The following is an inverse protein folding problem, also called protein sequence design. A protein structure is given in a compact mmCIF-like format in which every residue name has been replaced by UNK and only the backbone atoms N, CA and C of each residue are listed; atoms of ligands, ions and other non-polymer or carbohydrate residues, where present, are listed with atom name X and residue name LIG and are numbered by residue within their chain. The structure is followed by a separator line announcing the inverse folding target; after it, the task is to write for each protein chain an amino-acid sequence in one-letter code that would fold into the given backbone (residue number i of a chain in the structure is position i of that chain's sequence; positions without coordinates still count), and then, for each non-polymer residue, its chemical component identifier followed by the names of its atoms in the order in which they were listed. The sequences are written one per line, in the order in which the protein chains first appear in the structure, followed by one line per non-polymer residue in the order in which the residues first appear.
data_IF_503886669696
#
_entry.id   IF_503886669696
#
_cell.length_a   1.000
_cell.length_b   1.000
_cell.length_c   1.000
_cell.angle_alpha   90.00
_cell.angle_beta   90.00
_cell.angle_gamma   90.00
#
_symmetry.space_group_name_H-M   'P 1'
#
loop_
_entity.id
_entity.type
_entity.pdbx_description
1 polymer ?
#
# COMPACT_ATOMS: atom_id res chain seq x y z
N UNK A 1 16.96 3.64 -19.02
CA UNK A 1 16.14 4.70 -19.72
C UNK A 1 15.69 5.24 -18.15
N UNK A 2 15.67 6.99 -18.20
CA UNK A 2 15.55 7.71 -17.05
C UNK A 2 14.01 7.62 -17.41
N UNK A 3 13.46 6.80 -16.08
CA UNK A 3 11.89 7.57 -15.88
C UNK A 3 11.04 8.94 -15.78
N UNK A 4 10.58 9.54 -16.67
CA UNK A 4 9.69 10.20 -16.93
C UNK A 4 8.96 10.06 -16.14
N UNK A 5 8.68 11.21 -14.67
CA UNK A 5 7.34 11.46 -13.54
C UNK A 5 6.57 12.54 -14.64
N UNK A 6 5.07 12.39 -14.14
CA UNK A 6 4.18 13.08 -14.78
C UNK A 6 4.12 14.59 -13.62
N UNK A 7 3.74 15.56 -14.97
CA UNK A 7 3.56 17.09 -14.82
C UNK A 7 2.76 16.60 -13.46
N UNK A 8 3.42 17.13 -12.18
CA UNK A 8 2.78 17.87 -11.00
C UNK A 8 1.37 18.83 -11.31
N UNK A 9 0.15 18.18 -11.66
CA UNK A 9 -1.29 18.74 -11.40
C UNK A 9 -2.09 18.52 -9.91
N UNK A 10 -1.40 18.08 -8.82
CA UNK A 10 -2.17 17.91 -8.25
C UNK A 10 -3.13 18.97 -7.28
N UNK A 11 -4.07 19.03 -7.11
CA UNK A 11 -4.88 20.09 -6.52
C UNK A 11 -4.20 20.36 -5.15
N UNK A 12 -3.69 21.76 -4.40
CA UNK A 12 -3.13 21.82 -3.62
C UNK A 12 -3.49 21.14 -2.02
N UNK A 13 -4.75 20.56 -2.07
CA UNK A 13 -5.25 19.71 -0.96
C UNK A 13 -4.18 18.53 -1.22
N UNK A 14 -3.98 18.09 -1.89
CA UNK A 14 -3.15 16.77 -1.84
C UNK A 14 -1.60 17.16 -1.68
N UNK A 15 -1.19 18.10 -2.03
CA UNK A 15 0.44 19.02 -1.81
C UNK A 15 0.35 18.75 -0.25
N UNK A 16 -1.06 19.16 0.60
CA UNK A 16 -0.72 19.77 2.02
C UNK A 16 -1.11 18.44 2.82
N UNK A 17 -2.04 16.79 1.89
CA UNK A 17 -1.81 15.79 2.56
C UNK A 17 -0.47 14.82 2.58
N UNK A 18 0.36 15.24 1.57
CA UNK A 18 1.42 14.69 1.28
C UNK A 18 2.76 14.99 2.15
N UNK A 19 2.33 16.68 2.62
CA UNK A 19 3.36 17.12 3.74
C UNK A 19 3.00 16.25 4.84
N UNK A 20 1.67 16.72 5.05
CA UNK A 20 1.10 15.41 6.40
C UNK A 20 1.50 14.25 6.49
N UNK A 21 1.57 13.54 5.60
CA UNK A 21 1.99 12.02 4.99
C UNK A 21 3.99 12.36 5.76
N UNK A 22 4.32 12.74 5.47
CA UNK A 22 5.72 13.15 5.73
C UNK A 22 6.13 13.58 6.35
N UNK A 23 5.42 14.44 7.83
CA UNK A 23 5.56 14.91 8.58
C UNK A 23 5.15 13.73 9.96
N UNK A 24 3.79 13.15 9.38
CA UNK A 24 3.54 11.84 10.39
C UNK A 24 4.64 10.44 10.28
N UNK A 25 5.27 10.40 9.32
CA UNK A 25 6.14 9.39 9.27
C UNK A 25 7.73 9.51 9.74
N UNK A 26 7.79 10.65 9.30
CA UNK A 26 9.16 11.55 10.50
C UNK A 26 9.31 11.99 11.79
N UNK A 27 7.75 11.71 12.61
CA UNK A 27 7.71 11.41 14.12
C UNK A 27 7.18 10.40 14.30
N UNK A 28 7.33 9.07 13.44
CA UNK A 28 6.03 7.72 13.82
C UNK A 28 7.19 7.22 15.04
N UNK A 29 7.10 6.90 15.78
CA UNK A 29 7.89 5.98 16.50
C UNK A 29 8.16 4.34 15.87
N UNK A 30 9.34 4.22 16.18
CA UNK A 30 10.17 3.13 15.59
C UNK A 30 9.59 1.99 16.24
N UNK A 31 9.71 1.83 17.67
CA UNK A 31 9.14 1.24 18.89
C UNK A 31 7.54 0.68 18.30
N UNK A 32 6.63 1.44 17.58
CA UNK A 32 5.31 1.11 17.45
C UNK A 32 5.04 -0.34 16.93
N UNK A 33 4.38 -1.08 17.46
CA UNK A 33 3.90 -2.34 17.54
C UNK A 33 2.53 -2.35 17.45
N UNK A 34 1.41 -2.83 16.55
CA UNK A 34 0.05 -2.73 16.61
C UNK A 34 -0.28 -4.17 16.09
N UNK A 35 -0.75 -5.40 16.98
CA UNK A 35 -0.80 -6.70 16.83
C UNK A 35 -2.30 -7.29 17.09
N UNK A 36 -2.86 -8.31 16.65
CA UNK A 36 -3.92 -8.81 16.88
C UNK A 36 -4.51 -9.57 16.03
N UNK A 37 -5.45 -10.49 16.14
CA UNK A 37 -5.79 -12.19 15.27
C UNK A 37 -6.08 -11.40 13.96
N UNK A 38 -6.80 -10.20 13.58
CA UNK A 38 -6.65 -9.90 12.15
C UNK A 38 -5.70 -9.78 11.34
N UNK A 39 -4.19 -9.66 12.24
CA UNK A 39 -3.15 -9.59 11.26
C UNK A 39 -2.32 -10.90 11.18
N UNK A 40 -2.05 -11.49 10.32
CA UNK A 40 -1.02 -12.71 9.92
C UNK A 40 0.00 -12.73 9.01
N UNK A 41 1.13 -13.16 9.69
CA UNK A 41 2.54 -13.29 9.16
C UNK A 41 2.53 -13.85 7.76
N UNK A 42 3.09 -13.46 6.95
CA UNK A 42 3.03 -13.94 5.43
C UNK A 42 4.52 -14.07 4.95
N UNK A 43 6.39 -12.87 5.42
CA UNK A 43 7.14 -13.06 5.02
C UNK A 43 8.01 -11.61 5.43
N UNK A 44 9.25 -11.92 5.20
CA UNK A 44 10.04 -10.85 5.81
C UNK A 44 10.43 -10.77 4.11
N UNK A 45 10.74 -9.79 3.55
CA UNK A 45 11.81 -9.24 2.74
C UNK A 45 12.57 -8.01 2.98
N UNK A 46 14.30 -7.81 3.26
CA UNK A 46 14.70 -7.23 3.54
C UNK A 46 14.82 -6.70 4.69
N UNK A 47 14.79 -6.95 5.49
CA UNK A 47 14.13 -6.27 7.09
C UNK A 47 12.56 -6.62 7.46
N UNK A 48 11.55 -5.85 6.10
CA UNK A 48 9.97 -5.49 6.10
C UNK A 48 9.65 -6.73 6.34
N UNK A 49 8.73 -6.58 7.54
CA UNK A 49 7.51 -7.55 7.55
C UNK A 49 6.74 -6.98 6.71
N UNK A 50 5.99 -8.52 5.78
CA UNK A 50 4.93 -8.57 5.60
C UNK A 50 3.55 -9.12 5.93
N UNK A 51 2.36 -8.60 5.89
CA UNK A 51 1.27 -9.07 7.18
C UNK A 51 0.39 -9.67 5.73
N UNK A 52 -0.63 -10.56 5.87
CA UNK A 52 -2.19 -10.62 5.67
C UNK A 52 -2.80 -10.12 6.49
N UNK A 53 -3.90 -8.87 6.26
CA UNK A 53 -4.87 -8.71 7.25
C UNK A 53 -6.13 -8.33 6.89
N UNK A 54 -7.56 -8.74 7.95
CA UNK A 54 -8.57 -8.52 7.43
C UNK A 54 -8.81 -7.46 7.37
N UNK A 55 -9.32 -7.13 5.84
CA UNK A 55 -9.33 -5.60 5.82
C UNK A 55 -10.82 -4.58 6.22
N UNK A 56 -12.10 -5.62 6.39
CA UNK A 56 -13.13 -5.40 7.39
C UNK A 56 -12.83 -5.12 8.94
N UNK A 57 -12.01 -5.74 9.59
CA UNK A 57 -11.96 -5.47 10.60
C UNK A 57 -10.86 -3.99 10.73
N UNK A 58 -9.99 -3.47 9.65
CA UNK A 58 -8.66 -2.23 9.28
C UNK A 58 -9.91 -1.09 9.20
N UNK A 59 -11.26 -1.25 8.67
CA UNK A 59 -11.91 -0.25 7.83
C UNK A 59 -12.73 0.30 8.81
N UNK A 60 -13.10 -1.01 9.75
CA UNK A 60 -14.23 -0.44 10.74
C UNK A 60 -13.72 -0.45 12.14
N UNK A 61 -12.15 -0.68 12.40
CA UNK A 61 -11.42 -0.10 13.92
C UNK A 61 -10.34 0.83 13.54
N UNK A 62 -10.04 1.06 12.88
CA UNK A 62 -8.51 2.06 12.65
C UNK A 62 -8.37 3.19 11.38
N UNK A 63 -9.12 2.70 9.60
CA UNK A 63 -9.49 3.36 9.11
C UNK A 63 -10.35 3.10 8.18
N UNK A 64 -11.45 4.05 7.58
CA UNK A 64 -12.38 3.48 6.76
C UNK A 64 -12.01 3.14 5.44
N UNK A 65 -10.73 4.01 5.12
CA UNK A 65 -10.55 4.35 3.71
C UNK A 65 -9.19 3.48 3.35
N UNK A 66 -9.33 2.39 3.91
CA UNK A 66 -7.76 0.76 3.49
C UNK A 66 -8.66 -0.02 2.50
N UNK A 67 -7.52 0.35 1.13
CA UNK A 67 -8.24 -0.38 0.33
C UNK A 67 -8.03 -1.89 -0.14
N UNK A 68 -6.00 -1.52 -0.19
CA UNK A 68 -5.90 -2.99 -0.99
C UNK A 68 -4.66 -3.09 -0.15
N UNK A 69 -3.59 -2.04 0.42
CA UNK A 69 -2.76 -2.26 1.20
C UNK A 69 -1.97 -0.89 1.76
N UNK A 70 -0.97 -1.03 2.44
CA UNK A 70 -0.37 0.20 3.41
C UNK A 70 1.11 -0.31 3.55
N UNK A 71 1.09 0.88 3.95
CA UNK A 71 2.69 0.71 4.92
C UNK A 71 2.94 1.81 5.63
N UNK A 72 4.01 1.78 6.59
CA UNK A 72 4.02 2.81 7.96
C UNK A 72 4.56 4.20 7.26
N UNK A 73 5.19 4.39 6.10
CA UNK A 73 5.73 5.94 6.01
C UNK A 73 3.99 6.30 5.18
N UNK A 74 2.70 5.93 5.10
CA UNK A 74 1.97 6.47 5.00
C UNK A 74 0.68 6.47 5.68
N UNK A 75 0.75 5.39 6.33
CA UNK A 75 -0.86 4.47 7.54
C UNK A 75 0.34 4.64 8.72
N UNK A 76 -0.49 5.73 9.38
CA UNK A 76 -0.12 5.91 11.00
C UNK A 76 0.17 5.09 11.80
N UNK A 77 -1.45 4.21 11.63
CA UNK A 77 -1.33 3.08 12.47
C UNK A 77 -0.22 1.88 11.99
N UNK A 78 0.14 1.66 10.66
CA UNK A 78 1.18 0.52 10.22
C UNK A 78 2.34 0.65 10.87
N UNK A 79 3.07 -0.26 11.76
CA UNK A 79 4.52 0.29 11.64
C UNK A 79 5.75 0.42 11.06
N UNK A 80 6.86 0.94 10.92
CA UNK A 80 7.39 1.26 9.75
C UNK A 80 8.16 0.24 9.03
N UNK A 81 8.18 -1.00 9.65
CA UNK A 81 8.93 -1.64 9.24
C UNK A 81 8.15 -3.44 9.00
N UNK A 82 6.59 -2.51 8.38
CA UNK A 82 5.51 -3.63 7.85
C UNK A 82 4.95 -2.91 6.70
N UNK A 83 4.08 -4.05 6.15
CA UNK A 83 3.72 -3.53 5.34
C UNK A 83 2.17 -5.12 5.33
N UNK A 84 1.22 -4.09 5.41
CA UNK A 84 -0.13 -4.82 5.35
C UNK A 84 -0.99 -5.19 3.76
N UNK A 85 -1.56 -6.31 3.50
CA UNK A 85 -1.73 -6.42 2.52
C UNK A 85 -3.79 -7.27 3.07
N UNK A 86 -4.19 -6.93 2.01
CA UNK A 86 -5.49 -7.51 2.07
C UNK A 86 -6.04 -8.93 1.81
N UNK A 87 -6.47 -9.64 2.39
CA UNK A 87 -6.89 -11.00 1.70
C UNK A 87 -7.81 -11.10 0.76
N UNK A 88 -9.00 -10.08 1.20
CA UNK A 88 -10.05 -10.02 0.06
C UNK A 88 -10.35 -8.51 -0.75
N UNK A 89 -10.65 -8.39 -1.55
CA UNK A 89 -11.38 -7.16 -2.12
C UNK A 89 -12.31 -6.81 -1.05
N UNK A 90 -12.38 -5.11 -0.80
CA UNK A 90 -12.67 -4.59 -0.80
C UNK A 90 -14.28 -4.25 -1.39
N UNK A 91 -15.64 -3.67 -0.27
CA UNK A 91 -16.74 -4.04 -0.86
C UNK A 91 -17.13 -2.94 -2.03
N UNK A 92 -16.39 -1.56 -2.01
CA UNK A 92 -16.19 -0.31 -2.96
C UNK A 92 -15.07 -1.22 -3.94
N UNK A 93 -14.42 -2.26 -4.22
CA UNK A 93 -13.66 -2.44 -5.00
C UNK A 93 -14.24 -1.99 -6.42
N UNK A 94 -13.39 -1.45 -7.49
CA UNK A 94 -13.70 -0.72 -8.72
C UNK A 94 -13.53 -2.31 -9.59
N UNK A 95 -13.09 -3.33 -9.05
CA UNK A 95 -12.35 -4.42 -9.47
C UNK A 95 -13.53 -4.75 -10.83
N UNK A 96 -13.75 -5.26 -11.81
CA UNK A 96 -14.49 -5.35 -12.63
C UNK A 96 -14.43 -7.33 -12.78
N UNK A 97 -15.37 -7.74 -12.67
CA UNK A 97 -15.84 -9.79 -12.24
C UNK A 97 -15.75 -10.21 -10.74
N UNK A 98 -15.31 -8.88 -9.96
CA UNK A 98 -14.90 -10.04 -8.67
C UNK A 98 -16.14 -9.14 -7.50
N UNK A 99 -16.82 -10.83 -7.36
CA UNK A 99 -17.49 -10.28 -6.12
C UNK A 99 -17.08 -9.78 -4.54
N UNK A 100 -17.89 -8.61 -4.07
CA UNK A 100 -17.28 -7.61 -3.00
C UNK A 100 -16.61 -8.96 -1.88
N UNK A 101 -15.83 -9.02 -1.24
CA UNK A 101 -15.37 -9.78 -0.03
C UNK A 101 -14.77 -10.96 -0.27
N UNK A 102 -14.35 -11.26 -2.22
CA UNK A 102 -13.81 -12.40 -2.61
C UNK A 102 -12.47 -12.16 -2.37
N UNK A 103 -11.55 -13.49 -2.09
CA UNK A 103 -10.20 -13.38 -2.33
C UNK A 103 -9.52 -12.78 -3.15
N UNK A 104 -8.85 -12.11 -2.86
CA UNK A 104 -7.14 -11.70 -3.67
C UNK A 104 -6.81 -13.24 -4.55
N UNK A 105 -6.41 -12.76 -5.93
CA UNK A 105 -5.51 -14.04 -6.34
C UNK A 105 -4.42 -13.77 -6.36
N UNK A 106 -3.40 -14.79 -6.21
CA UNK A 106 -2.20 -14.88 -5.79
C UNK A 106 -1.44 -13.54 -6.86
N UNK A 107 -1.84 -13.52 -8.21
CA UNK A 107 -0.77 -11.97 -8.81
C UNK A 107 -1.60 -10.76 -8.88
N UNK A 108 -2.59 -11.12 -8.43
CA UNK A 108 -2.88 -9.35 -7.76
C UNK A 108 -2.35 -9.17 -6.34
N UNK A 109 -2.18 -10.19 -5.47
CA UNK A 109 -1.80 -10.30 -4.31
C UNK A 109 0.34 -9.48 -4.25
N UNK A 110 0.69 -10.38 -5.60
CA UNK A 110 2.28 -10.26 -5.93
C UNK A 110 2.38 -8.71 -6.76
N UNK A 111 1.31 -8.15 -7.30
CA UNK A 111 1.54 -6.86 -7.75
C UNK A 111 1.41 -6.16 -6.52
N UNK A 112 0.72 -6.23 -5.48
CA UNK A 112 0.23 -5.74 -4.49
C UNK A 112 1.42 -5.58 -3.43
N UNK A 113 2.20 -6.59 -3.20
CA UNK A 113 3.22 -6.41 -2.64
C UNK A 113 4.50 -5.56 -3.25
N UNK A 114 4.51 -5.93 -4.56
CA UNK A 114 5.69 -5.21 -5.25
C UNK A 114 5.53 -3.88 -4.51
N UNK A 115 4.32 -2.61 -5.42
CA UNK A 115 3.65 -1.83 -4.88
C UNK A 115 3.96 -1.38 -3.85
N UNK A 116 3.38 -1.69 -2.73
CA UNK A 116 3.69 -0.91 -1.40
C UNK A 116 5.30 -1.38 -0.77
N UNK A 117 6.09 -2.26 -1.43
CA UNK A 117 7.62 -2.97 -0.94
C UNK A 117 8.23 -1.73 -2.28
N UNK A 118 7.76 -1.17 -3.15
CA UNK A 118 8.81 -0.48 -3.96
C UNK A 118 8.69 1.15 -3.30
N UNK A 119 6.85 1.57 -3.33
CA UNK A 119 6.60 2.73 -2.47
C UNK A 119 7.81 2.71 -0.95
N UNK A 120 7.39 2.03 -0.30
CA UNK A 120 8.31 2.39 1.31
C UNK A 120 9.54 2.39 1.05
N UNK A 121 10.44 1.53 0.58
CA UNK A 121 11.68 1.36 0.52
C UNK A 121 12.09 3.05 -0.17
N UNK A 122 11.01 3.77 -1.72
CA UNK A 122 11.42 5.07 -1.63
C UNK A 122 11.49 5.97 -0.91
N UNK A 123 10.41 5.96 -0.27
CA UNK A 123 10.11 6.77 0.78
C UNK A 123 10.76 6.55 2.33
N UNK A 124 11.83 5.78 2.38
CA UNK A 124 12.67 5.10 3.79
C UNK A 124 13.74 6.18 3.08
N UNK A 125 13.95 6.52 1.96
CA UNK A 125 14.94 6.75 1.55
C UNK A 125 14.78 8.24 1.20
N UNK A 126 13.66 9.21 1.93
CA UNK A 126 13.34 10.50 1.78
C UNK A 126 12.78 10.98 0.24
N UNK A 127 11.96 9.77 -0.81
CA UNK A 127 11.34 10.13 -1.62
C UNK A 127 9.50 10.69 -1.12
N UNK A 128 9.04 11.70 -2.00
CA UNK A 128 7.75 12.05 -1.74
C UNK A 128 6.67 10.98 -2.04
N UNK A 129 5.77 10.88 -1.41
CA UNK A 129 4.64 9.70 -1.46
C UNK A 129 4.47 10.02 -2.74
N UNK A 130 3.84 11.09 -3.33
CA UNK A 130 3.72 11.37 -5.24
C UNK A 130 4.77 10.23 -6.06
N UNK A 131 5.66 10.72 -5.75
CA UNK A 131 7.29 10.13 -6.51
C UNK A 131 7.27 8.74 -6.84
N UNK A 132 6.95 8.42 -4.88
CA UNK A 132 7.34 6.87 -4.59
C UNK A 132 6.10 5.76 -5.24
N UNK A 133 5.04 6.70 -5.28
CA UNK A 133 3.60 5.58 -5.93
C UNK A 133 3.78 5.71 -7.57
N UNK A 134 3.74 6.67 -8.20
CA UNK A 134 4.32 6.81 -9.70
C UNK A 134 5.52 5.53 -10.17
N UNK A 135 6.51 5.42 -8.85
CA UNK A 135 7.34 4.26 -9.72
C UNK A 135 6.80 2.94 -9.37
N UNK A 136 6.34 3.00 -8.53
CA UNK A 136 5.62 1.44 -7.70
C UNK A 136 4.74 1.51 -8.80
N UNK A 137 3.66 2.05 -9.26
CA UNK A 137 3.06 1.41 -10.72
C UNK A 137 3.08 0.91 -11.54
N UNK A 138 4.90 1.56 -11.64
CA UNK A 138 5.59 1.58 -13.11
C UNK A 138 6.40 0.42 -13.23
N UNK A 139 6.90 -0.17 -11.92
CA UNK A 139 7.68 -1.26 -11.35
C UNK A 139 6.31 -2.61 -11.50
N UNK A 140 4.90 -2.14 -10.91
CA UNK A 140 3.79 -3.22 -11.33
C UNK A 140 3.67 -3.74 -12.87
N UNK A 141 3.43 -2.37 -13.53
CA UNK A 141 3.44 -2.90 -15.13
C UNK A 141 4.27 -3.50 -15.78
N UNK A 142 5.81 -3.25 -15.60
CA UNK A 142 6.65 -3.97 -15.89
C UNK A 142 6.76 -5.37 -15.32
N UNK A 143 6.63 -5.54 -14.27
CA UNK A 143 6.92 -7.38 -14.00
C UNK A 143 5.27 -8.01 -13.98
N UNK A 144 4.36 -7.31 -14.77
CA UNK A 144 3.13 -7.79 -15.52
C UNK A 144 2.61 -8.83 -15.05
N UNK A 145 2.26 -8.98 -13.71
CA UNK A 145 1.51 -9.81 -12.89
C UNK A 145 -0.07 -9.62 -13.02
N UNK A 146 -0.50 -8.01 -13.15
CA UNK A 146 -2.00 -8.14 -13.84
C UNK A 146 -1.62 -7.40 -14.79
N UNK A 147 -2.53 -7.47 -15.87
CA UNK A 147 -2.75 -7.20 -17.04
C UNK A 147 -3.60 -5.61 -17.20
N UNK A 148 -4.57 -5.80 -16.42
CA UNK A 148 -5.47 -4.74 -16.08
C UNK A 148 -5.41 -4.19 -14.59
N UNK A 149 -5.14 -3.58 -13.92
CA UNK A 149 -5.35 -3.16 -12.52
C UNK A 149 -6.71 -3.38 -11.71
N UNK A 150 -7.60 -2.84 -12.45
CA UNK A 150 -8.69 -3.55 -12.21
C UNK A 150 -9.78 -4.48 -12.36
N UNK A 151 -8.78 -5.17 -12.79
CA UNK A 151 -9.45 -7.08 -13.19
C UNK A 151 -8.19 -7.72 -12.45
N UNK A 152 -9.37 -8.39 -11.11
CA UNK A 152 -8.65 -9.64 -10.84
C UNK A 152 -9.15 -10.90 -11.05
N UNK A 153 -8.27 -11.26 -12.67
CA UNK A 153 -8.53 -12.64 -13.33
C UNK A 153 -7.30 -13.74 -13.16
#
# INVERSE_FOLDING_TARGET
MKFKFKKDKRNPYWKKLELRIQKNAAKKDKKFILTGPWKKFLEKRDGIKIYLVDGNWIRNNLYGGFNHGGHGYVCEYIPLDEIWVLTTHPVDCKCKHVKPNRMMSKNFRKSLILHEFTERNLMAKGMIYWKAHQLAEEVEKKAGYIRDPYSDI
#
